data_IF_780219540964
#
_entry.id   IF_780219540964
#
_cell.length_a   1.000
_cell.length_b   1.000
_cell.length_c   1.000
_cell.angle_alpha   90.00
_cell.angle_beta   90.00
_cell.angle_gamma   90.00
#
_symmetry.space_group_name_H-M   'P 1'
#
loop_
_entity.id
_entity.type
_entity.pdbx_description
1 polymer ?
#
# COMPACT_ATOMS: atom_id res chain seq x y z
N UNK A 1 -19.48 -0.68 13.64
CA UNK A 1 -19.11 -1.18 12.43
C UNK A 1 -19.44 -0.16 10.90
N UNK A 2 -20.00 1.18 11.26
CA UNK A 2 -20.32 1.60 10.12
C UNK A 2 -19.89 3.42 9.53
N UNK A 3 -18.64 3.30 10.18
CA UNK A 3 -18.07 4.61 10.01
C UNK A 3 -17.14 4.35 8.78
N UNK A 4 -16.81 3.46 8.21
CA UNK A 4 -15.77 2.73 6.92
C UNK A 4 -16.04 3.31 5.80
N UNK A 5 -17.53 3.52 5.88
CA UNK A 5 -18.53 3.31 4.84
C UNK A 5 -19.07 4.89 4.07
N UNK A 6 -18.45 6.28 4.70
CA UNK A 6 -18.23 7.42 4.16
C UNK A 6 -17.48 7.83 3.27
N UNK A 7 -17.86 8.77 2.38
CA UNK A 7 -16.93 9.10 1.48
C UNK A 7 -15.70 10.16 2.15
N UNK A 8 -14.79 9.97 1.03
CA UNK A 8 -13.04 10.99 1.71
C UNK A 8 -13.58 12.13 2.89
N UNK A 9 -12.72 12.74 3.48
CA UNK A 9 -13.01 13.81 4.20
C UNK A 9 -13.23 14.83 3.93
N UNK A 10 -12.39 14.80 2.72
CA UNK A 10 -12.66 16.06 1.48
C UNK A 10 -13.99 15.92 1.08
N UNK A 11 -14.87 17.08 1.95
CA UNK A 11 -16.06 17.89 1.03
C UNK A 11 -16.32 18.62 0.25
N UNK A 12 -14.46 19.26 -0.45
CA UNK A 12 -14.58 19.80 -1.60
C UNK A 12 -13.24 19.38 -2.27
N UNK A 13 -13.46 19.36 -3.71
CA UNK A 13 -11.73 19.18 -4.57
C UNK A 13 -11.97 20.52 -5.48
N UNK A 14 -10.50 20.75 -5.54
CA UNK A 14 -9.09 20.15 -5.39
C UNK A 14 -8.60 20.85 -3.82
N UNK A 15 -8.30 20.05 -3.02
CA UNK A 15 -8.01 20.35 -1.74
C UNK A 15 -6.87 21.42 -1.39
N UNK A 16 -6.22 22.34 -0.65
CA UNK A 16 -5.74 23.76 -0.62
C UNK A 16 -4.31 22.71 -0.43
N UNK A 17 -3.44 23.15 -1.34
CA UNK A 17 -2.06 22.90 -2.18
C UNK A 17 -2.23 21.57 -2.86
N UNK A 18 -3.24 21.22 -3.29
CA UNK A 18 -3.39 19.59 -4.33
C UNK A 18 -3.04 20.51 -5.72
N UNK A 19 -2.84 19.72 -6.37
CA UNK A 19 -2.78 19.77 -7.88
C UNK A 19 -4.52 20.21 -8.42
N UNK A 20 -4.31 21.54 -9.20
CA UNK A 20 -6.27 22.08 -9.73
C UNK A 20 -7.02 21.11 -10.05
N UNK A 21 -5.98 19.81 -11.07
CA UNK A 21 -6.66 18.68 -11.48
C UNK A 21 -7.29 17.57 -10.90
N UNK A 22 -6.69 17.90 -9.47
CA UNK A 22 -6.87 16.79 -8.51
C UNK A 22 -8.53 16.02 -8.23
N UNK A 23 -8.96 15.05 -8.71
CA UNK A 23 -10.30 14.18 -8.19
C UNK A 23 -10.14 13.13 -7.29
N UNK A 24 -11.25 12.63 -6.46
CA UNK A 24 -11.10 11.18 -6.16
C UNK A 24 -11.12 9.94 -7.31
N UNK A 25 -11.27 10.62 -8.34
CA UNK A 25 -11.20 9.56 -9.36
C UNK A 25 -10.24 9.70 -10.18
N UNK A 26 -8.89 10.37 -9.74
CA UNK A 26 -7.82 10.22 -10.43
C UNK A 26 -6.97 10.84 -9.59
N UNK A 27 -6.86 10.74 -8.09
CA UNK A 27 -5.84 10.90 -7.56
C UNK A 27 -4.67 9.82 -7.26
N UNK A 28 -4.49 8.80 -7.44
CA UNK A 28 -3.78 7.41 -7.88
C UNK A 28 -2.74 7.37 -9.57
N UNK A 29 -3.36 8.08 -10.02
CA UNK A 29 -2.52 7.92 -11.47
C UNK A 29 -2.02 8.71 -11.32
N UNK A 30 -0.85 9.04 -12.20
CA UNK A 30 -0.20 10.20 -12.66
C UNK A 30 -1.30 11.28 -13.80
N UNK A 31 -0.23 12.55 -13.41
CA UNK A 31 0.71 13.41 -12.21
C UNK A 31 0.32 13.47 -10.94
N UNK A 32 -0.99 13.26 -10.49
CA UNK A 32 -1.91 13.47 -9.30
C UNK A 32 -1.14 12.28 -8.45
N UNK A 33 -0.72 11.59 -8.19
CA UNK A 33 -0.37 10.52 -7.55
C UNK A 33 1.17 10.54 -6.60
N UNK A 34 1.85 11.83 -7.65
CA UNK A 34 3.14 12.27 -6.82
C UNK A 34 2.97 13.23 -5.80
N UNK A 35 1.71 14.01 -5.79
CA UNK A 35 1.44 14.86 -4.48
C UNK A 35 0.60 13.49 -3.61
N UNK A 36 -0.62 13.06 -3.83
CA UNK A 36 -1.50 11.94 -3.28
C UNK A 36 -0.79 11.31 -2.58
N UNK A 37 -0.02 10.72 -2.83
CA UNK A 37 0.58 9.10 -1.96
C UNK A 37 1.42 10.25 -0.81
N UNK A 38 1.50 11.01 -0.63
CA UNK A 38 2.69 12.28 0.65
C UNK A 38 1.22 12.58 1.46
N UNK A 39 0.24 12.77 0.74
CA UNK A 39 -0.99 13.31 1.49
C UNK A 39 -2.69 12.78 1.23
N UNK A 40 -2.02 11.49 1.22
CA UNK A 40 -3.26 10.34 1.34
C UNK A 40 -3.78 10.32 3.11
N UNK A 41 -3.77 10.93 3.89
CA UNK A 41 -4.49 10.96 5.23
C UNK A 41 -5.20 12.65 4.69
N UNK A 42 -5.09 13.44 3.73
CA UNK A 42 -5.62 14.72 3.50
C UNK A 42 -7.00 14.23 2.37
N UNK A 43 -7.11 12.82 1.65
CA UNK A 43 -7.98 12.15 1.09
C UNK A 43 -8.69 11.51 1.62
N UNK A 44 -8.33 10.48 2.25
CA UNK A 44 -8.93 9.52 2.67
C UNK A 44 -8.75 9.26 3.57
N UNK A 45 -9.95 8.39 4.45
CA UNK A 45 -10.27 8.08 6.01
C UNK A 45 -8.89 7.33 6.05
N UNK A 46 -8.37 7.60 7.25
CA UNK A 46 -7.11 6.93 7.75
C UNK A 46 -7.29 6.74 9.36
N UNK A 47 -6.59 5.42 10.13
CA UNK A 47 -6.23 5.52 11.05
C UNK A 47 -4.84 5.65 11.36
N UNK A 48 -4.38 6.34 12.26
CA UNK A 48 -3.14 6.75 12.66
C UNK A 48 -2.67 5.58 13.80
N UNK A 49 -1.87 4.26 13.05
CA UNK A 49 -1.08 3.49 14.14
C UNK A 49 0.22 4.36 14.74
N UNK A 50 -0.39 4.10 15.94
CA UNK A 50 0.73 4.94 16.83
C UNK A 50 1.69 3.89 17.21
N UNK A 51 3.03 4.91 16.82
CA UNK A 51 4.35 3.54 17.19
C UNK A 51 5.21 3.83 18.77
N UNK A 52 3.64 3.55 19.55
CA UNK A 52 3.70 3.42 21.24
C UNK A 52 4.45 4.81 21.64
N UNK A 53 4.81 4.67 22.97
CA UNK A 53 5.32 5.54 23.72
C UNK A 53 6.51 4.95 24.48
N UNK A 54 7.08 3.41 23.80
CA UNK A 54 8.32 2.71 24.50
C UNK A 54 9.39 3.64 23.47
N UNK A 55 10.76 2.75 24.00
CA UNK A 55 11.57 2.84 23.13
C UNK A 55 11.88 2.85 22.21
N UNK A 56 12.40 3.37 20.78
CA UNK A 56 12.36 3.44 19.49
C UNK A 56 13.89 2.95 19.65
N UNK A 57 13.97 1.92 18.21
CA UNK A 57 15.11 1.73 18.11
C UNK A 57 15.84 2.77 17.25
N UNK A 58 17.14 3.34 16.95
CA UNK A 58 17.86 4.29 16.31
C UNK A 58 19.16 3.63 15.47
N UNK A 59 18.59 4.01 14.21
CA UNK A 59 20.04 3.79 13.14
C UNK A 59 21.21 5.03 13.92
N UNK A 60 22.35 4.06 13.19
CA UNK A 60 23.56 5.00 13.39
C UNK A 60 23.70 5.58 12.03
N UNK A 61 24.88 6.84 12.28
CA UNK A 61 25.26 7.02 10.88
C UNK A 61 25.98 6.81 9.95
N UNK A 62 26.36 6.65 8.65
CA UNK A 62 27.61 5.91 7.86
C UNK A 62 27.82 6.70 6.79
N UNK A 63 27.27 7.99 6.47
CA UNK A 63 26.89 8.56 4.90
C UNK A 63 27.71 8.64 4.25
N UNK A 64 28.11 8.02 3.13
CA UNK A 64 28.15 7.75 1.97
C UNK A 64 27.50 8.55 0.39
N UNK A 65 28.05 8.67 -0.33
CA UNK A 65 27.24 9.23 -1.76
C UNK A 65 27.16 8.57 -2.45
N UNK A 66 25.95 7.99 -2.80
CA UNK A 66 25.83 6.67 -3.26
C UNK A 66 25.51 7.34 -4.80
N UNK A 67 24.77 8.78 -5.46
CA UNK A 67 24.25 9.17 -6.52
C UNK A 67 25.23 8.97 -7.54
N UNK A 68 26.24 8.78 -7.57
CA UNK A 68 27.04 8.29 -8.63
C UNK A 68 27.49 7.43 -8.89
N UNK A 69 27.24 6.02 -8.02
CA UNK A 69 27.10 4.71 -8.37
C UNK A 69 26.56 4.83 -9.89
N UNK A 70 27.20 3.60 -10.65
CA UNK A 70 27.30 3.47 -12.21
C UNK A 70 26.32 1.90 -11.71
N UNK A 71 25.55 1.59 -12.66
CA UNK A 71 25.09 0.05 -12.93
C UNK A 71 23.97 0.22 -14.30
N UNK A 72 24.56 -0.98 -14.61
CA UNK A 72 23.92 -1.35 -15.98
C UNK A 72 21.91 -1.73 -15.64
N UNK A 73 21.45 -0.82 -16.21
CA UNK A 73 19.80 -1.01 -16.27
C UNK A 73 19.56 -2.11 -16.95
N UNK A 74 18.17 -2.49 -16.81
CA UNK A 74 17.49 -3.56 -17.53
C UNK A 74 17.00 -3.27 -19.11
N UNK A 75 17.27 -2.63 -19.36
CA UNK A 75 17.34 -1.59 -20.71
C UNK A 75 18.86 -2.08 -21.35
N UNK A 76 20.20 -2.11 -20.39
CA UNK A 76 21.49 -2.60 -20.63
C UNK A 76 22.17 -1.46 -21.07
N UNK A 77 21.49 -0.11 -20.57
CA UNK A 77 21.80 1.03 -20.36
C UNK A 77 22.98 1.53 -19.12
N UNK A 78 24.17 2.34 -19.12
CA UNK A 78 24.54 2.64 -17.66
C UNK A 78 23.58 3.95 -17.37
N UNK A 79 23.67 3.69 -15.89
CA UNK A 79 23.68 5.02 -15.25
C UNK A 79 23.74 5.11 -14.21
N UNK A 80 23.79 6.13 -13.62
CA UNK A 80 23.79 7.08 -11.82
C UNK A 80 22.83 5.85 -10.90
N UNK A 81 22.75 6.30 -10.07
CA UNK A 81 21.68 5.98 -8.98
C UNK A 81 20.82 7.55 -8.99
N UNK A 82 21.40 8.56 -8.73
CA UNK A 82 20.83 9.71 -9.28
C UNK A 82 19.50 9.91 -10.53
N UNK A 83 20.45 9.30 -11.52
CA UNK A 83 19.52 9.47 -12.73
C UNK A 83 18.43 8.05 -13.00
N UNK A 84 18.62 7.02 -12.09
CA UNK A 84 17.45 6.27 -11.76
C UNK A 84 16.82 6.80 -10.96
N UNK A 85 16.63 7.30 -9.99
CA UNK A 85 15.45 7.67 -8.92
C UNK A 85 14.74 9.38 -9.66
N UNK A 86 15.58 9.71 -10.08
CA UNK A 86 14.81 10.62 -11.31
C UNK A 86 14.13 10.67 -12.16
N UNK A 87 14.34 9.35 -13.05
CA UNK A 87 13.67 8.57 -14.08
C UNK A 87 12.45 7.61 -13.13
N UNK A 88 12.81 7.24 -12.38
CA UNK A 88 11.78 6.73 -11.59
C UNK A 88 10.67 7.28 -10.91
N UNK A 89 10.73 8.97 -10.70
CA UNK A 89 9.59 9.37 -9.68
C UNK A 89 9.74 9.04 -8.45
N UNK A 90 11.11 8.51 -8.41
CA UNK A 90 11.51 8.71 -6.43
C UNK A 90 11.29 9.86 -5.88
N UNK A 91 10.34 10.11 -4.81
CA UNK A 91 10.39 10.57 -3.44
C UNK A 91 11.51 10.08 -2.21
N UNK A 92 11.10 9.62 -1.85
CA UNK A 92 12.52 8.92 -0.86
C UNK A 92 12.79 7.85 -1.27
N UNK A 93 14.87 7.41 -0.80
CA UNK A 93 15.28 6.63 -1.14
C UNK A 93 16.37 6.47 0.43
N UNK A 94 16.24 4.95 0.85
CA UNK A 94 16.97 4.80 2.02
C UNK A 94 17.86 3.84 1.89
N UNK A 95 19.37 3.64 2.14
CA UNK A 95 20.29 2.75 2.27
C UNK A 95 20.93 2.33 3.81
N UNK A 96 20.43 1.51 4.42
CA UNK A 96 20.80 1.14 5.57
C UNK A 96 21.94 -0.52 5.77
N UNK A 97 22.97 -0.21 6.20
CA UNK A 97 24.33 -1.33 6.29
C UNK A 97 24.65 -1.54 7.93
N UNK A 98 24.46 -2.48 8.31
CA UNK A 98 24.78 -2.91 9.54
C UNK A 98 24.27 -1.92 10.62
N UNK A 99 22.92 -2.05 10.98
CA UNK A 99 22.47 -0.87 11.65
C UNK A 99 22.80 0.58 10.94
N UNK A 100 23.58 1.15 10.58
CA UNK A 100 23.51 2.71 10.05
C UNK A 100 22.96 2.87 8.62
N UNK A 101 22.71 4.24 8.81
CA UNK A 101 22.08 4.80 7.52
C UNK A 101 23.07 5.01 6.81
N UNK A 102 23.26 4.82 5.43
CA UNK A 102 24.41 5.05 4.29
C UNK A 102 24.35 6.16 3.60
N UNK A 103 23.01 6.01 3.03
CA UNK A 103 22.25 7.01 2.60
C UNK A 103 20.66 7.52 2.91
N UNK A 104 20.19 8.79 2.72
CA UNK A 104 19.09 8.71 2.85
C UNK A 104 18.37 10.08 1.37
N UNK A 105 17.48 10.03 1.51
CA UNK A 105 17.70 10.88 0.12
C UNK A 105 15.99 11.33 -0.05
N UNK A 106 15.88 12.48 -0.05
CA UNK A 106 13.89 12.57 -0.46
C UNK A 106 14.22 13.72 -1.11
N UNK A 107 12.51 13.46 -2.01
CA UNK A 107 12.61 14.51 -3.82
C UNK A 107 11.35 14.64 -3.50
N UNK A 108 10.98 15.60 -4.40
CA UNK A 108 9.31 16.12 -4.95
C UNK A 108 8.58 16.63 -3.22
N UNK A 109 9.66 17.25 -2.75
CA UNK A 109 8.99 17.78 -1.39
C UNK A 109 8.83 16.93 -0.37
N UNK A 110 9.32 15.73 -0.40
CA UNK A 110 9.32 14.77 0.72
C UNK A 110 10.21 15.43 1.79
N UNK A 111 9.94 15.04 3.15
CA UNK A 111 10.64 15.08 4.11
C UNK A 111 10.77 13.88 5.12
N UNK A 112 11.79 14.06 5.63
CA UNK A 112 12.18 12.60 6.52
C UNK A 112 10.82 11.81 7.40
N UNK A 113 10.13 12.93 7.94
CA UNK A 113 8.80 12.79 8.68
C UNK A 113 7.35 12.53 7.57
N UNK A 114 7.69 12.49 6.52
CA UNK A 114 6.43 12.75 5.64
C UNK A 114 5.97 10.98 5.20
N UNK A 115 4.62 11.06 5.85
CA UNK A 115 3.89 10.15 5.40
C UNK A 115 3.91 9.75 4.06
N UNK A 116 4.20 8.52 3.24
CA UNK A 116 4.04 8.10 2.56
C UNK A 116 2.88 6.65 1.98
N UNK A 117 1.94 6.73 0.81
CA UNK A 117 1.13 5.57 0.66
C UNK A 117 2.10 4.25 0.11
N UNK A 118 2.43 3.24 0.77
CA UNK A 118 3.27 2.43 0.68
C UNK A 118 2.71 0.84 -0.42
N UNK A 119 1.58 0.93 -0.44
CA UNK A 119 1.00 0.53 -1.43
C UNK A 119 1.00 -1.17 -0.78
N UNK A 120 1.06 -2.11 -1.95
CA UNK A 120 1.20 -3.36 -1.55
C UNK A 120 2.22 -3.97 -0.33
N UNK A 121 3.14 -2.96 -0.01
CA UNK A 121 3.99 -3.37 1.29
C UNK A 121 3.70 -3.79 2.36
N UNK A 122 2.47 -2.85 2.42
CA UNK A 122 1.40 -3.19 3.88
C UNK A 122 1.13 -4.57 4.15
N UNK A 123 1.47 -5.37 2.89
CA UNK A 123 0.93 -7.05 3.29
C UNK A 123 2.08 -7.62 3.76
N UNK A 124 3.56 -7.18 3.81
CA UNK A 124 4.57 -7.85 4.55
C UNK A 124 4.13 -7.93 6.47
N UNK A 125 4.34 -6.89 6.50
CA UNK A 125 3.40 -6.14 7.91
C UNK A 125 2.35 -7.17 8.46
N UNK A 126 1.46 -7.61 7.65
CA UNK A 126 0.28 -8.35 7.95
C UNK A 126 0.94 -10.02 8.10
N UNK A 127 1.49 -9.87 7.20
CA UNK A 127 2.18 -11.55 7.32
C UNK A 127 3.28 -11.55 8.56
N UNK A 128 3.89 -10.91 8.65
CA UNK A 128 4.36 -10.48 10.28
C UNK A 128 4.16 -11.04 11.37
N UNK A 129 2.96 -9.99 11.09
CA UNK A 129 1.77 -9.77 11.93
C UNK A 129 1.20 -11.52 12.39
N UNK A 130 1.06 -12.47 11.15
CA UNK A 130 0.45 -13.46 11.16
C UNK A 130 1.70 -14.41 12.16
N UNK A 131 3.03 -14.09 11.24
CA UNK A 131 3.94 -14.76 12.05
C UNK A 131 4.51 -15.27 13.43
N UNK A 132 4.09 -14.19 13.81
CA UNK A 132 3.89 -14.05 15.52
C UNK A 132 2.51 -14.17 15.93
N UNK A 133 1.62 -14.58 15.78
CA UNK A 133 0.70 -15.40 16.02
C UNK A 133 0.70 -16.61 16.52
N UNK A 134 1.33 -16.98 15.25
CA UNK A 134 1.68 -18.28 14.76
C UNK A 134 2.49 -18.87 16.17
N UNK A 135 3.68 -17.84 16.21
CA UNK A 135 4.71 -18.51 17.19
C UNK A 135 4.26 -18.32 18.56
N UNK A 136 3.13 -17.79 18.96
CA UNK A 136 2.02 -17.55 19.83
C UNK A 136 1.10 -18.79 20.08
N UNK A 137 1.14 -19.55 19.36
CA UNK A 137 -0.28 -20.88 19.16
C UNK A 137 -1.08 -20.13 18.93
N UNK A 138 -1.58 -19.21 18.45
CA UNK A 138 -2.68 -18.34 18.84
C UNK A 138 -3.36 -18.70 17.17
N UNK A 139 -2.82 -18.92 16.54
CA UNK A 139 -2.90 -18.59 14.93
C UNK A 139 -2.11 -20.26 14.37
N UNK A 140 -3.20 -21.36 13.35
CA UNK A 140 -2.41 -22.28 13.33
C UNK A 140 -2.55 -22.19 11.45
N UNK A 141 -1.91 -21.84 10.26
CA UNK A 141 -1.54 -22.15 8.99
C UNK A 141 -2.21 -22.86 8.41
N UNK A 142 -2.15 -24.27 9.04
CA UNK A 142 -3.01 -25.16 8.48
C UNK A 142 -4.22 -25.36 7.97
N UNK A 143 -4.67 -24.91 9.15
CA UNK A 143 -6.21 -24.83 8.93
C UNK A 143 -6.99 -23.77 7.57
N UNK A 144 -8.27 -24.32 7.04
CA UNK A 144 -8.78 -23.43 6.47
C UNK A 144 -9.21 -22.08 7.27
N UNK A 145 -9.32 -20.93 6.16
CA UNK A 145 -9.57 -19.49 6.47
C UNK A 145 -11.22 -19.65 7.11
N UNK A 146 -11.87 -20.41 6.68
CA UNK A 146 -12.98 -20.52 6.82
C UNK A 146 -13.16 -21.15 8.51
N UNK A 147 -12.59 -21.61 8.99
CA UNK A 147 -12.39 -22.25 10.60
C UNK A 147 -12.32 -20.65 11.69
N UNK A 148 -11.89 -19.78 10.64
CA UNK A 148 -11.62 -18.22 11.71
C UNK A 148 -12.49 -17.35 10.92
N UNK A 149 -13.12 -17.55 10.05
CA UNK A 149 -13.97 -16.23 9.33
C UNK A 149 -15.00 -17.39 8.36
N UNK A 150 -15.84 -17.96 9.10
CA UNK A 150 -17.01 -18.23 8.62
C UNK A 150 -17.49 -18.37 7.67
N UNK A 151 -17.60 -16.65 7.27
CA UNK A 151 -18.20 -16.26 6.28
C UNK A 151 -17.32 -16.44 5.06
N UNK A 152 -16.81 -16.62 5.10
CA UNK A 152 -15.42 -17.03 3.87
C UNK A 152 -15.79 -18.22 3.10
N UNK A 153 -16.57 -19.40 3.92
CA UNK A 153 -16.62 -20.59 3.24
C UNK A 153 -17.88 -20.43 2.34
N UNK A 154 -19.11 -19.53 2.19
CA UNK A 154 -19.53 -19.47 1.10
C UNK A 154 -18.88 -18.36 -0.02
N UNK A 155 -17.46 -18.29 -0.01
CA UNK A 155 -17.06 -17.30 -0.80
C UNK A 155 -15.72 -18.17 -1.78
N UNK A 156 -15.48 -17.46 -2.85
CA UNK A 156 -13.93 -17.65 -3.52
C UNK A 156 -12.65 -18.68 -2.82
N UNK A 157 -12.78 -18.08 -1.29
CA UNK A 157 -11.72 -18.88 -0.67
C UNK A 157 -12.23 -20.17 0.20
N UNK A 158 -13.43 -20.74 -0.15
CA UNK A 158 -14.04 -21.97 0.44
C UNK A 158 -12.74 -22.90 0.14
N UNK A 159 -12.22 -23.68 1.34
CA UNK A 159 -11.49 -25.23 1.33
C UNK A 159 -9.69 -23.99 0.99
N UNK A 160 -9.55 -23.04 0.85
CA UNK A 160 -8.07 -22.55 1.10
C UNK A 160 -8.12 -22.39 2.44
N UNK A 161 -6.46 -22.88 3.10
CA UNK A 161 -5.77 -22.77 4.07
C UNK A 161 -5.37 -21.25 4.47
N UNK A 162 -5.40 -20.80 5.43
CA UNK A 162 -4.47 -19.69 5.48
C UNK A 162 -3.32 -19.67 4.84
N UNK A 163 -2.39 -20.73 4.99
CA UNK A 163 -0.55 -20.99 4.60
C UNK A 163 -0.88 -20.38 2.67
N UNK A 164 -2.11 -21.24 2.13
CA UNK A 164 -2.55 -21.00 0.39
C UNK A 164 -3.05 -19.51 0.49
N UNK A 165 -3.41 -18.53 1.27
CA UNK A 165 -3.68 -17.25 1.47
C UNK A 165 -2.31 -16.59 1.25
N UNK A 166 -1.88 -16.53 2.56
CA UNK A 166 -0.37 -15.97 2.50
C UNK A 166 0.61 -16.20 1.51
N UNK A 167 0.97 -17.65 0.54
CA UNK A 167 1.57 -17.93 -0.38
C UNK A 167 0.67 -17.22 -1.83
N UNK A 168 -0.09 -16.47 -1.84
CA UNK A 168 -0.98 -15.97 -3.10
C UNK A 168 -1.17 -17.12 -3.91
N UNK A 169 -1.91 -18.36 -3.35
CA UNK A 169 -1.95 -19.49 -3.70
C UNK A 169 -3.83 -20.39 -3.62
N UNK A 170 -4.28 -19.32 -3.03
CA UNK A 170 -5.71 -19.44 -2.91
C UNK A 170 -6.72 -19.85 -4.12
N UNK A 171 -6.47 -19.52 -4.99
CA UNK A 171 -6.97 -19.56 -6.57
C UNK A 171 -8.06 -18.86 -6.40
N UNK A 172 -8.34 -17.73 -5.91
CA UNK A 172 -9.18 -17.01 -6.27
C UNK A 172 -9.37 -16.73 -7.11
N UNK A 173 -10.77 -16.32 -8.01
CA UNK A 173 -10.46 -15.73 -9.53
C UNK A 173 -10.34 -13.89 -8.94
N UNK A 174 -9.76 -13.51 -9.66
CA UNK A 174 -9.58 -12.35 -9.38
C UNK A 174 -8.49 -11.70 -10.37
N UNK A 175 -9.51 -10.06 -10.81
CA UNK A 175 -8.68 -9.66 -12.07
C UNK A 175 -7.88 -8.78 -11.53
N UNK A 176 -6.30 -8.20 -11.55
CA UNK A 176 -5.66 -7.01 -11.35
C UNK A 176 -5.35 -6.13 -12.60
N UNK A 177 -6.30 -6.67 -13.54
CA UNK A 177 -5.91 -5.29 -14.70
C UNK A 177 -6.67 -3.75 -13.71
N UNK A 178 -5.88 -3.22 -13.11
CA UNK A 178 -5.71 -1.55 -13.12
C UNK A 178 -6.40 -0.59 -14.13
N UNK A 179 -6.13 -1.24 -15.18
CA UNK A 179 -6.81 -0.54 -16.56
C UNK A 179 -7.92 -0.91 -16.57
N UNK A 180 -8.62 -1.75 -16.10
CA UNK A 180 -9.94 -2.72 -16.62
C UNK A 180 -11.09 -1.75 -15.39
N UNK A 181 -12.14 -0.90 -16.10
CA UNK A 181 -13.02 -0.70 -15.16
C UNK A 181 -13.74 -1.58 -14.51
N UNK A 182 -13.87 -2.36 -14.95
CA UNK A 182 -15.06 -3.98 -14.33
C UNK A 182 -14.06 -5.02 -13.64
N UNK A 183 -12.68 -4.63 -13.94
CA UNK A 183 -11.76 -5.45 -13.03
C UNK A 183 -12.05 -6.25 -11.15
N UNK A 184 -11.63 -6.94 -10.65
CA UNK A 184 -12.03 -6.81 -9.14
C UNK A 184 -11.53 -6.07 -8.70
N UNK A 185 -10.04 -5.80 -9.17
CA UNK A 185 -9.30 -4.67 -8.46
C UNK A 185 -9.87 -3.70 -8.30
N UNK A 186 -10.96 -3.11 -9.24
CA UNK A 186 -11.15 -1.92 -9.42
C UNK A 186 -12.66 -1.56 -8.69
N UNK A 187 -13.59 -2.72 -8.57
CA UNK A 187 -14.15 -3.15 -7.31
C UNK A 187 -13.80 -2.96 -5.72
N UNK A 188 -12.82 -3.54 -5.61
CA UNK A 188 -11.92 -3.52 -4.16
C UNK A 188 -12.22 -2.21 -3.90
N UNK A 189 -11.36 -1.25 -5.36
CA UNK A 189 -11.19 0.21 -4.89
C UNK A 189 -12.39 0.10 -4.26
N UNK A 190 -13.72 0.46 -4.88
CA UNK A 190 -14.77 1.42 -4.75
C UNK A 190 -15.69 0.69 -3.09
N UNK A 191 -14.84 -0.74 -2.75
CA UNK A 191 -15.47 -1.27 -1.90
C UNK A 191 -14.46 -0.60 -0.27
N UNK A 192 -13.30 -0.58 -0.61
CA UNK A 192 -12.22 0.33 0.64
C UNK A 192 -12.62 1.60 0.71
N UNK A 193 -13.49 2.57 -0.53
CA UNK A 193 -13.06 3.69 -0.65
C UNK A 193 -12.23 4.60 -1.05
N UNK A 194 -11.22 4.02 -1.72
CA UNK A 194 -10.35 4.50 -2.40
C UNK A 194 -10.91 4.97 -4.07
N UNK A 195 -12.01 4.28 -4.62
CA UNK A 195 -12.69 4.96 -5.52
C UNK A 195 -14.61 5.71 -5.29
N UNK A 196 -14.85 6.18 -6.27
CA UNK A 196 -16.50 6.55 -5.61
C UNK A 196 -16.95 5.92 -6.13
N UNK A 197 -18.30 5.09 -5.68
CA UNK A 197 -18.95 4.32 -6.22
C UNK A 197 -19.92 4.48 -7.43
N UNK A 198 -19.88 3.55 -8.38
CA UNK A 198 -20.74 4.09 -9.64
C UNK A 198 -22.22 4.46 -9.43
N UNK A 199 -23.05 3.94 -8.27
CA UNK A 199 -24.54 3.93 -7.92
C UNK A 199 -24.34 3.70 -6.28
N UNK A 200 -25.92 3.46 -6.17
CA UNK A 200 -25.97 3.17 -4.52
C UNK A 200 -26.31 1.38 -4.37
N UNK A 201 -26.63 1.08 -5.67
CA UNK A 201 -26.66 -0.37 -5.50
C UNK A 201 -25.10 -0.88 -5.84
N UNK A 202 -24.05 -0.27 -6.33
CA UNK A 202 -22.81 -0.57 -5.67
C UNK A 202 -22.26 -0.84 -4.60
N UNK A 203 -22.65 -2.01 -3.93
CA UNK A 203 -22.40 -2.72 -3.10
C UNK A 203 -22.00 -4.10 -3.39
N UNK A 204 -20.66 -4.63 -2.81
CA UNK A 204 -20.32 -5.78 -3.11
C UNK A 204 -21.06 -6.83 -2.72
N UNK A 205 -21.52 -7.74 -3.58
CA UNK A 205 -22.06 -8.62 -3.63
C UNK A 205 -20.76 -9.89 -2.90
N UNK A 206 -21.26 -10.08 -1.88
CA UNK A 206 -20.68 -11.18 -1.10
C UNK A 206 -20.80 -13.05 -2.00
N UNK A 207 -21.59 -13.06 -3.13
CA UNK A 207 -21.79 -13.89 -3.88
C UNK A 207 -20.58 -14.23 -5.20
N UNK A 208 -19.65 -13.02 -5.08
CA UNK A 208 -18.64 -13.58 -6.14
C UNK A 208 -16.85 -12.88 -5.21
N UNK A 209 -16.78 -12.90 -4.01
CA UNK A 209 -15.61 -13.10 -3.47
C UNK A 209 -15.58 -14.74 -2.57
#
# INVERSE_FOLDING_TARGET
MTDIIKPPLAVQWPLPGAPATLSWTNWDWPPQNRWAFQHVGDLLRVARISRGYGPAWHFGSAPRDMSGITFTDADGRTRTVADMLTATNTDGFLVAQDGKIVAEIYLNGMERSTLHLSQSVVKSFTSTLVGILVGAGELDITRLVSDYIPELASSGYRGATVSQVLDMRSGVKFSEDYLAPDSEVAALDRACGWKPRRDSADTLSTKGL
#
